data_IF_130484164114
#
_entry.id   IF_130484164114
#
_cell.length_a   1.000
_cell.length_b   1.000
_cell.length_c   1.000
_cell.angle_alpha   90.00
_cell.angle_beta   90.00
_cell.angle_gamma   90.00
#
_symmetry.space_group_name_H-M   'P 1'
#
loop_
_entity.id
_entity.type
_entity.pdbx_description
1 polymer ?
#
# COMPACT_ATOMS: atom_id res chain seq x y z
N UNK A 1 9.73 15.47 8.30
CA UNK A 1 9.12 14.04 7.52
C UNK A 1 8.39 13.29 8.81
N UNK A 2 6.50 13.32 8.77
CA UNK A 2 6.28 12.26 9.52
C UNK A 2 5.01 11.30 9.25
N UNK A 3 5.31 10.27 9.59
CA UNK A 3 4.63 8.96 8.82
C UNK A 3 2.87 9.31 8.78
N UNK A 4 2.43 8.90 8.07
CA UNK A 4 1.05 8.89 7.74
C UNK A 4 -0.24 8.65 8.56
N UNK A 5 0.72 7.12 9.87
CA UNK A 5 0.06 6.97 10.84
C UNK A 5 -0.55 7.93 11.81
N UNK A 6 1.11 8.94 12.05
CA UNK A 6 0.46 9.76 13.07
C UNK A 6 -0.63 10.76 12.58
N UNK A 7 -0.39 11.30 11.51
CA UNK A 7 -1.43 12.18 10.58
C UNK A 7 -3.13 11.27 11.32
N UNK A 8 -2.91 9.75 10.67
CA UNK A 8 -4.63 9.19 11.24
C UNK A 8 -4.82 8.52 12.43
N UNK A 9 -3.72 8.95 13.83
CA UNK A 9 -3.92 8.95 14.72
C UNK A 9 -4.62 10.32 15.25
N UNK A 10 -3.71 11.54 14.98
CA UNK A 10 -4.11 12.55 14.94
C UNK A 10 -6.18 12.95 14.09
N UNK A 11 -5.96 12.36 13.25
CA UNK A 11 -7.46 12.69 12.99
C UNK A 11 -8.63 11.69 13.33
N UNK A 12 -8.00 10.36 13.80
CA UNK A 12 -9.03 9.22 14.51
C UNK A 12 -9.98 10.05 16.13
N UNK A 13 -9.02 11.24 16.93
CA UNK A 13 -9.55 11.60 17.92
C UNK A 13 -10.03 13.15 17.84
N UNK A 14 -10.01 13.49 16.37
CA UNK A 14 -10.24 15.00 16.30
C UNK A 14 -12.27 14.82 16.33
N UNK A 15 -12.85 14.27 15.86
CA UNK A 15 -14.31 13.99 16.26
C UNK A 15 -14.79 14.26 17.82
N UNK A 16 -14.20 13.94 18.85
CA UNK A 16 -14.32 14.30 20.02
C UNK A 16 -13.80 15.40 20.76
N UNK A 17 -12.77 16.42 20.11
CA UNK A 17 -12.63 17.38 20.35
C UNK A 17 -13.69 18.39 20.47
N UNK A 18 -13.69 19.59 21.56
CA UNK A 18 -14.60 20.66 21.34
C UNK A 18 -14.66 21.24 20.00
N UNK A 19 -13.70 21.47 19.11
CA UNK A 19 -13.60 22.28 18.01
C UNK A 19 -13.42 21.17 16.62
N UNK A 20 -12.96 20.02 16.85
CA UNK A 20 -12.50 19.28 15.80
C UNK A 20 -11.30 19.50 16.05
N UNK A 21 -10.59 19.39 14.59
CA UNK A 21 -9.37 19.88 14.27
C UNK A 21 -9.11 20.30 12.79
N UNK A 22 -8.71 21.08 12.68
CA UNK A 22 -7.62 21.87 11.17
C UNK A 22 -6.92 20.84 11.01
N UNK A 23 -6.15 20.34 10.51
CA UNK A 23 -4.89 19.65 10.34
C UNK A 23 -4.25 20.15 8.88
N UNK A 24 -3.07 21.63 8.59
CA UNK A 24 -2.37 21.54 8.01
C UNK A 24 -0.75 20.88 7.57
N UNK A 25 -0.71 19.90 6.34
CA UNK A 25 0.29 19.31 6.25
C UNK A 25 1.47 19.94 5.51
N UNK A 26 2.50 19.86 5.58
CA UNK A 26 3.58 20.42 5.19
C UNK A 26 5.06 19.59 4.57
N UNK A 27 5.22 20.20 3.19
CA UNK A 27 6.23 19.30 2.43
C UNK A 27 5.40 18.35 1.35
N UNK A 28 6.18 16.93 1.27
CA UNK A 28 5.53 16.29 0.06
C UNK A 28 4.61 15.09 1.07
N UNK A 29 3.00 14.80 0.92
CA UNK A 29 2.58 14.16 1.14
C UNK A 29 2.93 12.72 0.64
N UNK A 30 3.52 12.11 1.29
CA UNK A 30 4.17 10.09 0.48
C UNK A 30 2.65 9.66 1.56
N UNK A 31 2.23 8.31 0.83
CA UNK A 31 1.13 7.34 1.17
C UNK A 31 0.00 8.30 1.69
N UNK A 32 -0.10 9.07 0.85
CA UNK A 32 -1.57 9.52 0.70
C UNK A 32 -2.97 8.63 1.02
N UNK A 33 -2.71 7.28 0.39
CA UNK A 33 -3.93 6.18 0.11
C UNK A 33 -4.29 5.93 1.56
N UNK A 34 -2.96 5.75 2.62
CA UNK A 34 -3.91 5.45 4.02
C UNK A 34 -4.21 6.72 4.54
N UNK A 35 -3.80 7.62 4.54
CA UNK A 35 -5.10 8.78 4.81
C UNK A 35 -5.93 8.73 4.49
N UNK A 36 -6.55 9.20 3.38
CA UNK A 36 -8.01 8.63 2.54
C UNK A 36 -8.61 7.64 3.01
N UNK A 37 -8.03 6.13 3.68
CA UNK A 37 -8.68 5.38 4.35
C UNK A 37 -9.48 5.45 5.47
N UNK A 38 -7.92 6.10 5.84
CA UNK A 38 -8.72 6.83 7.35
C UNK A 38 -9.77 7.88 7.75
N UNK A 39 -9.60 8.86 6.44
CA UNK A 39 -11.14 9.45 6.27
C UNK A 39 -12.11 8.66 5.78
N UNK A 40 -12.12 7.81 5.11
CA UNK A 40 -13.48 7.48 4.24
C UNK A 40 -13.76 6.12 5.67
N UNK A 41 -13.18 5.93 6.38
CA UNK A 41 -13.57 4.86 7.64
C UNK A 41 -14.32 5.72 8.79
N UNK A 42 -13.18 6.99 8.80
CA UNK A 42 -13.72 7.82 9.77
C UNK A 42 -15.50 8.34 9.18
N UNK A 43 -15.87 8.36 8.00
CA UNK A 43 -17.60 9.07 7.32
C UNK A 43 -18.50 8.09 7.44
N UNK A 44 -17.62 6.70 7.47
CA UNK A 44 -18.78 5.46 7.36
C UNK A 44 -18.83 4.98 8.67
N UNK A 45 -18.09 5.64 9.71
CA UNK A 45 -18.62 5.13 10.91
C UNK A 45 -19.52 6.81 11.74
N UNK A 46 -19.64 7.56 10.61
CA UNK A 46 -20.55 8.71 11.20
C UNK A 46 -20.17 10.14 11.13
N UNK A 47 -18.55 10.60 11.40
CA UNK A 47 -17.47 11.43 11.55
C UNK A 47 -17.78 12.50 10.02
N UNK A 48 -17.04 13.14 10.25
CA UNK A 48 -17.49 14.38 8.95
C UNK A 48 -15.48 14.44 9.01
N UNK A 49 -14.78 14.13 7.86
CA UNK A 49 -13.51 14.56 8.26
C UNK A 49 -13.46 14.56 6.39
N UNK A 50 -12.82 15.35 6.04
CA UNK A 50 -12.51 15.72 4.43
C UNK A 50 -11.52 16.75 4.31
N UNK A 51 -10.55 16.30 3.25
CA UNK A 51 -9.54 17.39 2.30
C UNK A 51 -10.64 18.30 2.40
N UNK A 52 -9.88 19.75 2.53
CA UNK A 52 -10.15 21.11 2.24
C UNK A 52 -9.70 21.73 1.13
N UNK A 53 -8.34 21.20 0.53
CA UNK A 53 -7.52 21.35 -0.37
C UNK A 53 -6.33 20.30 -0.32
N UNK A 54 -5.51 20.51 -1.33
CA UNK A 54 -4.32 19.47 -1.52
C UNK A 54 -3.33 18.83 0.07
N UNK A 55 -3.38 19.80 0.77
CA UNK A 55 -3.04 20.23 2.00
C UNK A 55 -3.37 20.22 3.71
N UNK A 56 -4.94 20.22 3.55
CA UNK A 56 -5.74 20.90 4.65
C UNK A 56 -6.46 19.76 4.85
N UNK A 57 -6.76 19.46 5.81
CA UNK A 57 -7.83 18.16 6.53
C UNK A 57 -8.28 18.80 7.84
N UNK A 58 -9.92 18.57 6.92
CA UNK A 58 -10.80 19.52 8.42
C UNK A 58 -11.82 18.00 9.01
N UNK A 59 -11.61 17.78 9.96
CA UNK A 59 -12.34 17.11 11.41
C UNK A 59 -13.43 17.78 12.03
N UNK A 60 -14.83 17.42 12.13
CA UNK A 60 -15.90 18.61 12.73
C UNK A 60 -15.89 17.94 13.93
N UNK A 61 -16.21 18.62 14.90
CA UNK A 61 -16.46 17.85 16.37
C UNK A 61 -17.96 16.83 16.04
N UNK A 62 -17.91 15.33 16.02
CA UNK A 62 -19.00 14.62 15.73
C UNK A 62 -18.84 13.59 16.43
N UNK A 63 -19.71 12.82 17.28
CA UNK A 63 -19.30 11.53 17.86
C UNK A 63 -19.49 10.46 16.77
N UNK A 64 -18.48 9.52 16.90
CA UNK A 64 -19.15 8.43 15.98
C UNK A 64 -20.22 7.41 16.59
N UNK A 65 -20.42 6.71 15.28
CA UNK A 65 -21.53 6.22 15.30
C UNK A 65 -21.26 4.61 15.16
N UNK A 66 -22.33 3.78 16.09
CA UNK A 66 -21.64 2.41 16.10
C UNK A 66 -22.44 1.84 14.57
N UNK A 67 -21.91 1.19 13.83
CA UNK A 67 -22.09 0.75 12.92
C UNK A 67 -21.87 -0.82 12.37
N UNK A 68 -22.84 -2.22 12.28
CA UNK A 68 -22.27 -3.32 11.25
C UNK A 68 -20.87 -3.23 10.48
N UNK A 69 -19.79 -3.76 10.64
CA UNK A 69 -18.98 -3.24 9.69
C UNK A 69 -18.13 -4.79 9.16
N UNK A 70 -17.92 -4.91 7.92
CA UNK A 70 -16.98 -6.10 7.42
C UNK A 70 -15.41 -5.18 7.47
N UNK A 71 -14.47 -5.90 8.42
CA UNK A 71 -13.16 -5.47 8.16
C UNK A 71 -12.73 -6.34 7.18
N UNK A 72 -11.99 -5.66 5.80
CA UNK A 72 -11.38 -5.86 4.88
C UNK A 72 -9.68 -6.77 5.24
N UNK A 73 -9.89 -7.94 4.71
CA UNK A 73 -8.38 -8.11 4.69
C UNK A 73 -7.11 -7.41 4.00
N UNK A 74 -5.88 -8.03 4.69
CA UNK A 74 -5.13 -6.67 4.33
C UNK A 74 -4.67 -6.69 2.93
N UNK A 75 -4.28 -6.24 2.20
CA UNK A 75 -3.95 -6.14 0.77
C UNK A 75 -2.42 -6.13 0.80
N UNK A 76 -1.49 -5.28 1.78
CA UNK A 76 -0.20 -5.60 1.77
C UNK A 76 -0.01 -6.92 2.01
N UNK A 77 -0.41 -7.45 3.50
CA UNK A 77 -0.25 -9.07 3.32
C UNK A 77 -0.68 -10.07 2.04
N UNK A 78 -1.48 -9.58 1.71
CA UNK A 78 -2.01 -10.09 0.21
C UNK A 78 -0.72 -10.35 -0.99
N UNK A 79 -0.05 -9.17 -0.75
CA UNK A 79 1.23 -9.08 -2.02
C UNK A 79 2.09 -10.26 -1.76
N UNK A 80 2.57 -10.90 -0.57
CA UNK A 80 3.48 -12.33 -0.33
C UNK A 80 2.40 -13.06 -1.24
N UNK A 81 1.39 -13.54 -1.35
CA UNK A 81 0.43 -14.65 -1.87
C UNK A 81 0.60 -14.09 -3.12
N UNK A 82 0.95 -13.16 -3.78
CA UNK A 82 0.45 -12.79 -5.58
C UNK A 82 2.54 -13.12 -5.75
N UNK A 83 2.98 -12.88 -4.66
CA UNK A 83 4.59 -13.24 -5.10
C UNK A 83 4.56 -14.29 -5.03
N UNK A 84 4.19 -15.60 -4.61
CA UNK A 84 4.09 -17.03 -4.33
C UNK A 84 3.38 -17.64 -5.65
N UNK A 85 2.38 -16.74 -6.11
CA UNK A 85 1.98 -17.30 -7.44
C UNK A 85 2.92 -16.75 -7.93
N UNK A 86 3.40 -15.55 -8.34
CA UNK A 86 4.00 -15.41 -9.40
C UNK A 86 5.60 -15.99 -9.99
N UNK A 87 6.10 -16.50 -8.69
CA UNK A 87 7.38 -17.56 -8.70
C UNK A 87 7.04 -18.69 -8.65
N UNK A 88 5.61 -19.12 -8.93
CA UNK A 88 4.87 -20.66 -9.09
C UNK A 88 4.60 -20.70 -10.86
N UNK A 89 5.19 -22.16 -10.89
CA UNK A 89 5.20 -22.59 -12.39
C UNK A 89 3.56 -22.48 -12.38
N UNK A 90 2.64 -22.88 -11.68
CA UNK A 90 1.43 -22.76 -11.75
C UNK A 90 0.90 -22.79 -10.66
N UNK A 91 -0.13 -21.62 -10.51
CA UNK A 91 -0.90 -20.73 -9.56
C UNK A 91 -2.37 -20.64 -9.97
N UNK A 92 -3.27 -21.26 -8.78
CA UNK A 92 -4.16 -20.59 -8.49
C UNK A 92 -4.73 -20.30 -6.77
N UNK A 93 -4.90 -19.32 -6.49
CA UNK A 93 -4.68 -19.48 -5.06
C UNK A 93 -6.15 -18.30 -4.77
N UNK A 94 -7.19 -18.48 -3.69
CA UNK A 94 -8.11 -18.10 -3.26
C UNK A 94 -7.71 -17.45 -2.09
N UNK A 95 -7.77 -15.83 -2.09
CA UNK A 95 -7.65 -15.03 -1.39
C UNK A 95 -8.88 -14.43 -0.41
N UNK A 96 -9.40 -14.70 0.39
CA UNK A 96 -10.69 -14.77 0.90
C UNK A 96 -10.81 -13.29 1.93
N UNK A 97 -11.70 -12.26 1.97
CA UNK A 97 -12.05 -11.13 2.58
C UNK A 97 -11.45 -10.02 2.00
N UNK A 98 -11.08 -10.29 0.72
CA UNK A 98 -10.64 -8.85 -0.38
C UNK A 98 -11.43 -8.64 -1.32
N UNK A 99 -11.66 -7.27 -1.30
CA UNK A 99 -12.72 -7.03 -2.35
C UNK A 99 -12.13 -6.01 -3.47
N UNK A 100 -13.08 -5.51 -4.73
CA UNK A 100 -12.24 -5.65 -6.16
C UNK A 100 -12.36 -3.81 -5.84
N UNK A 101 -13.42 -3.24 -5.08
CA UNK A 101 -13.02 -1.89 -4.80
C UNK A 101 -12.99 -2.07 -3.12
N UNK A 102 -11.32 -1.28 -2.66
CA UNK A 102 -11.11 -1.55 -1.40
C UNK A 102 -10.98 0.01 -1.27
N UNK A 103 -10.91 0.37 0.07
CA UNK A 103 -9.86 1.63 0.51
C UNK A 103 -8.42 1.53 0.75
N UNK A 104 -8.11 0.56 0.71
CA UNK A 104 -6.22 0.06 0.97
C UNK A 104 -5.97 0.67 0.00
N UNK A 105 -5.20 1.05 -0.29
CA UNK A 105 -3.90 2.16 -1.35
C UNK A 105 -3.40 0.89 -1.66
N UNK A 106 -2.86 -0.53 -1.50
CA UNK A 106 -2.24 -1.34 -1.31
C UNK A 106 -2.56 -2.41 -2.11
N UNK A 107 -4.61 -2.13 -2.81
CA UNK A 107 -4.72 -2.86 -3.56
C UNK A 107 -4.15 -2.79 -4.56
N UNK A 108 -3.71 -1.79 -5.14
CA UNK A 108 -2.85 -1.77 -6.41
C UNK A 108 -1.83 -2.71 -6.67
N UNK A 109 -1.77 -3.70 -5.96
CA UNK A 109 -0.72 -4.86 -5.75
C UNK A 109 -1.44 -5.79 -7.32
N UNK A 110 -2.72 -6.01 -7.13
CA UNK A 110 -3.29 -6.52 -8.60
C UNK A 110 -3.08 -6.11 -9.89
N UNK A 111 -3.18 -5.13 -9.58
CA UNK A 111 -2.87 -4.07 -11.56
C UNK A 111 -1.19 -4.34 -11.46
N UNK A 112 -0.51 -4.17 -10.28
CA UNK A 112 1.27 -4.16 -10.85
C UNK A 112 1.39 -5.42 -11.51
N UNK A 113 0.62 -6.52 -10.47
CA UNK A 113 1.08 -7.78 -10.19
C UNK A 113 0.47 -8.58 -11.47
N UNK A 114 -0.93 -7.96 -12.18
CA UNK A 114 -0.98 -8.16 -13.68
C UNK A 114 0.36 -8.41 -14.72
N UNK A 115 1.33 -7.07 -14.50
CA UNK A 115 2.53 -7.05 -15.38
C UNK A 115 3.41 -8.10 -15.24
N UNK A 116 3.33 -9.04 -13.97
CA UNK A 116 3.86 -10.19 -13.59
C UNK A 116 3.61 -11.25 -14.09
N UNK A 117 2.12 -11.39 -14.55
CA UNK A 117 1.86 -12.48 -15.40
C UNK A 117 0.52 -13.01 -13.74
N UNK A 118 -0.09 -12.19 -13.28
CA UNK A 118 -0.90 -12.68 -12.21
C UNK A 118 -2.11 -12.01 -12.70
N UNK A 119 -3.42 -12.79 -13.11
CA UNK A 119 -4.38 -12.59 -13.37
C UNK A 119 -4.80 -12.20 -11.78
N UNK A 120 -5.64 -11.20 -11.45
CA UNK A 120 -6.80 -11.42 -10.28
C UNK A 120 -8.29 -10.77 -11.02
N UNK A 121 -8.79 -12.40 -10.16
CA UNK A 121 -10.55 -12.56 -10.56
C UNK A 121 -11.08 -12.37 -9.45
N UNK A 122 -11.63 -11.32 -9.30
CA UNK A 122 -13.08 -11.10 -8.30
C UNK A 122 -14.44 -12.01 -8.15
N UNK A 123 -14.34 -12.42 -6.80
CA UNK A 123 -15.79 -12.88 -6.38
C UNK A 123 -16.39 -12.37 -5.53
N UNK A 124 -17.07 -12.84 -4.91
CA UNK A 124 -17.81 -12.63 -3.28
C UNK A 124 -17.33 -12.28 -2.44
N UNK A 125 -16.35 -11.18 -1.94
CA UNK A 125 -15.64 -11.01 -0.83
C UNK A 125 -14.23 -12.00 -0.81
N UNK A 126 -13.56 -11.84 -2.36
CA UNK A 126 -12.75 -12.67 -2.33
C UNK A 126 -11.72 -12.15 -3.77
N UNK A 127 -10.88 -13.06 -3.83
CA UNK A 127 -10.06 -12.92 -5.24
C UNK A 127 -9.22 -14.28 -5.28
N UNK A 128 -9.49 -14.48 -6.53
CA UNK A 128 -8.72 -15.25 -7.32
C UNK A 128 -7.38 -15.44 -7.75
N UNK A 129 -6.11 -15.61 -7.60
CA UNK A 129 -4.79 -14.89 -8.14
C UNK A 129 -4.87 -16.48 -9.66
N UNK A 130 -4.55 -15.94 -10.68
CA UNK A 130 -4.05 -17.10 -11.46
C UNK A 130 -2.76 -16.48 -12.16
N UNK A 131 -2.24 -17.65 -12.56
CA UNK A 131 -0.76 -17.39 -13.14
C UNK A 131 -0.95 -17.59 -14.64
N UNK A 132 -0.86 -16.56 -15.22
CA UNK A 132 -0.35 -16.60 -16.72
C UNK A 132 0.67 -16.22 -17.77
N UNK A 133 0.79 -16.85 -18.83
CA UNK A 133 2.19 -16.04 -19.32
C UNK A 133 2.37 -15.01 -19.66
N UNK A 134 1.72 -14.03 -19.07
CA UNK A 134 1.69 -12.04 -19.55
C UNK A 134 3.01 -11.63 -18.96
N UNK A 135 3.59 -11.82 -19.28
CA UNK A 135 5.09 -11.52 -18.19
C UNK A 135 5.69 -10.08 -18.93
N UNK A 136 5.86 -8.99 -18.40
CA UNK A 136 6.38 -7.84 -18.94
C UNK A 136 8.01 -8.00 -18.88
N UNK A 137 8.78 -7.02 -19.84
CA UNK A 137 10.12 -7.83 -19.78
C UNK A 137 11.02 -6.36 -18.75
N UNK A 138 10.53 -5.47 -18.62
CA UNK A 138 10.65 -4.37 -17.85
C UNK A 138 9.79 -4.35 -16.91
N UNK A 139 10.06 -3.74 -15.26
CA UNK A 139 9.09 -3.05 -14.38
C UNK A 139 9.90 -1.87 -13.89
N UNK A 140 9.14 -0.53 -14.07
CA UNK A 140 9.46 0.55 -13.60
C UNK A 140 7.81 0.71 -12.80
N UNK A 141 8.31 1.08 -11.66
CA UNK A 141 6.65 2.21 -10.99
C UNK A 141 7.62 3.24 -9.68
N UNK A 142 6.65 4.15 -9.26
CA UNK A 142 6.70 4.90 -8.31
C UNK A 142 5.96 4.01 -7.32
N UNK A 143 6.13 4.12 -6.06
CA UNK A 143 5.90 3.76 -4.73
C UNK A 143 5.42 4.87 -4.09
N UNK A 144 5.48 5.47 -4.28
CA UNK A 144 5.27 6.57 -3.10
C UNK A 144 3.97 6.77 -2.41
N UNK A 145 3.17 6.33 -3.31
CA UNK A 145 1.60 5.84 -2.63
C UNK A 145 1.00 4.61 -2.10
N UNK A 146 1.94 3.55 -2.30
CA UNK A 146 2.32 1.98 -1.62
C UNK A 146 3.54 1.87 -1.55
N UNK A 147 4.37 2.56 -0.62
CA UNK A 147 5.36 2.16 -0.11
C UNK A 147 5.65 0.75 0.15
N UNK A 148 4.69 0.13 1.18
CA UNK A 148 4.71 -0.86 1.58
C UNK A 148 4.73 -2.47 0.63
N UNK A 149 4.72 -1.67 -0.51
CA UNK A 149 4.60 -2.74 -1.60
C UNK A 149 5.92 -2.82 -2.25
N UNK A 150 6.63 -1.53 -2.21
CA UNK A 150 8.02 -2.08 -2.85
C UNK A 150 9.02 -3.18 -2.56
N UNK A 151 9.42 -3.65 -0.96
CA UNK A 151 10.11 -4.56 -0.96
C UNK A 151 9.31 -5.82 -1.77
N UNK A 152 7.95 -6.63 -1.52
CA UNK A 152 7.57 -7.37 -2.74
C UNK A 152 8.06 -7.82 -3.53
N UNK A 153 7.85 -6.40 -4.24
CA UNK A 153 8.12 -6.20 -5.59
C UNK A 153 9.99 -6.32 -6.18
N UNK A 154 10.43 -5.91 -5.24
CA UNK A 154 12.16 -6.01 -4.98
C UNK A 154 12.36 -7.45 -5.15
N UNK A 155 12.04 -8.33 -4.29
CA UNK A 155 12.09 -9.59 -3.99
C UNK A 155 11.98 -9.95 -5.53
N UNK A 156 10.19 -10.31 -5.57
CA UNK A 156 9.75 -10.42 -7.03
C UNK A 156 10.28 -10.38 -8.43
N UNK A 157 10.97 -9.24 -8.64
CA UNK A 157 11.27 -8.67 -10.02
C UNK A 157 13.05 -9.69 -9.90
N UNK A 158 13.23 -9.39 -9.15
CA UNK A 158 14.84 -10.34 -8.85
C UNK A 158 14.90 -11.86 -8.93
N UNK A 159 14.36 -12.23 -8.68
CA UNK A 159 13.72 -14.10 -8.34
C UNK A 159 12.96 -14.19 -9.68
N UNK A 160 12.52 -13.32 -10.77
CA UNK A 160 12.47 -13.37 -11.95
C UNK A 160 12.99 -12.90 -12.84
N UNK A 161 14.35 -12.60 -12.31
CA UNK A 161 15.22 -12.11 -13.41
C UNK A 161 14.67 -10.84 -14.50
N UNK A 162 13.71 -10.01 -13.63
CA UNK A 162 12.83 -9.05 -14.17
C UNK A 162 13.52 -7.18 -14.23
N UNK A 163 14.54 -6.88 -15.33
CA UNK A 163 15.15 -5.21 -14.73
C UNK A 163 13.97 -4.47 -14.34
N UNK A 164 14.09 -3.86 -13.51
CA UNK A 164 13.36 -3.19 -12.56
C UNK A 164 13.71 -1.61 -12.27
N UNK A 165 12.74 -0.61 -12.06
CA UNK A 165 13.46 0.72 -11.44
C UNK A 165 12.22 1.34 -10.47
N UNK A 166 12.74 1.32 -9.44
CA UNK A 166 11.21 1.98 -8.22
C UNK A 166 12.05 2.84 -7.79
N UNK A 167 10.59 3.52 -7.71
CA UNK A 167 10.91 5.17 -7.01
C UNK A 167 10.18 5.08 -6.28
N UNK A 168 10.10 6.71 -5.27
CA UNK A 168 9.06 6.85 -4.14
C UNK A 168 9.21 6.31 -2.72
N UNK A 169 10.28 6.04 -2.95
CA UNK A 169 11.02 5.10 -1.69
C UNK A 169 11.72 5.69 -0.07
N UNK A 170 11.53 6.67 -0.53
CA UNK A 170 12.26 7.64 1.07
C UNK A 170 11.42 7.48 2.10
N UNK A 171 10.24 6.98 2.16
CA UNK A 171 9.79 7.00 3.43
C UNK A 171 10.49 5.45 4.08
N UNK A 172 10.37 4.46 3.12
CA UNK A 172 11.29 3.16 3.72
C UNK A 172 12.30 3.24 4.51
N UNK A 173 13.23 4.15 4.27
CA UNK A 173 14.20 4.78 5.21
C UNK A 173 13.90 5.30 6.92
N UNK A 174 12.56 5.17 7.03
CA UNK A 174 12.06 6.15 8.02
C UNK A 174 11.52 4.96 8.85
N UNK A 175 11.22 4.08 8.83
CA UNK A 175 10.38 2.88 9.35
C UNK A 175 11.20 2.78 10.71
N UNK A 176 10.41 1.47 11.22
CA UNK A 176 10.99 0.67 12.35
C UNK A 176 12.53 -0.13 11.81
N UNK A 177 12.67 0.20 10.63
CA UNK A 177 14.02 -0.28 10.60
C UNK A 177 14.59 0.74 8.79
N UNK A 178 15.62 1.02 8.61
CA UNK A 178 15.92 1.33 7.46
C UNK A 178 15.66 -0.02 6.33
N UNK A 179 14.05 0.03 5.32
CA UNK A 179 14.15 -1.16 5.20
C UNK A 179 14.96 -1.24 3.54
N UNK A 180 15.67 -0.07 2.51
CA UNK A 180 16.47 -0.45 1.97
C UNK A 180 17.49 -0.51 1.83
N UNK A 181 18.46 -0.47 3.05
CA UNK A 181 19.56 -1.35 2.87
C UNK A 181 19.39 -2.65 4.06
N UNK A 182 18.50 -2.66 4.19
CA UNK A 182 17.82 -3.87 5.01
C UNK A 182 17.75 -4.91 3.32
N UNK A 183 17.24 -4.83 2.37
CA UNK A 183 16.95 -5.31 1.07
C UNK A 183 18.32 -5.78 0.34
N UNK A 184 18.72 -4.39 0.03
CA UNK A 184 20.28 -4.67 -0.27
C UNK A 184 20.80 -5.61 0.45
N UNK A 185 21.29 -5.66 1.59
CA UNK A 185 21.93 -6.78 2.70
C UNK A 185 21.30 -7.77 2.16
N UNK A 186 20.01 -8.18 2.00
CA UNK A 186 19.64 -9.66 2.32
C UNK A 186 19.60 -10.30 0.85
N UNK A 187 19.36 -9.49 -0.32
CA UNK A 187 19.58 -9.72 -1.68
C UNK A 187 20.64 -9.88 -2.20
N UNK A 188 22.01 -9.05 -1.76
CA UNK A 188 23.27 -9.81 -1.57
C UNK A 188 23.67 -11.07 -1.49
N UNK A 189 23.04 -11.41 -0.15
CA UNK A 189 23.21 -13.00 0.32
C UNK A 189 22.60 -14.06 -0.84
N UNK A 190 21.30 -13.62 -1.66
CA UNK A 190 21.05 -14.39 -2.27
C UNK A 190 22.11 -14.43 -3.99
N UNK A 191 22.85 -13.36 -4.00
CA UNK A 191 23.35 -13.23 -5.26
C UNK A 191 22.99 -12.19 -6.28
N UNK A 192 22.47 -11.55 -5.74
CA UNK A 192 21.30 -10.05 -6.50
C UNK A 192 21.94 -8.37 -5.86
N UNK A 193 22.71 -8.04 -7.24
CA UNK A 193 22.95 -6.81 -6.50
C UNK A 193 21.86 -5.75 -6.74
N UNK A 194 21.38 -5.03 -5.46
CA UNK A 194 21.11 -3.87 -5.83
C UNK A 194 21.61 -2.12 -5.72
N UNK A 195 21.33 -1.73 -6.65
CA UNK A 195 21.63 0.14 -6.76
C UNK A 195 20.53 1.19 -6.14
N UNK A 196 21.33 1.21 -5.24
CA UNK A 196 20.69 2.82 -4.67
C UNK A 196 20.74 3.84 -5.50
N UNK A 197 20.28 4.89 -6.06
CA UNK A 197 20.70 6.24 -6.61
C UNK A 197 19.23 7.33 -6.39
N UNK A 198 19.75 7.97 -5.92
CA UNK A 198 18.34 9.34 -5.65
C UNK A 198 17.02 8.89 -4.87
N UNK A 199 17.18 8.19 -3.83
CA UNK A 199 15.73 6.81 -3.49
C UNK A 199 15.25 6.24 -4.01
N UNK A 200 16.01 5.60 -5.31
CA UNK A 200 15.43 4.51 -6.46
C UNK A 200 16.46 3.25 -6.38
N UNK A 201 15.52 2.30 -6.47
CA UNK A 201 16.43 1.34 -6.73
C UNK A 201 15.63 0.25 -7.98
#
# INVERSE_FOLDING_TARGET
NVSSQYISALLMIAPILSNGLTLTLTGEIISRPYINLTLQLMNDFGARAKWLNEYQLKVEPQPYQSIPFYVESDWSAASYWYQIAALSNKAEIILPGLFETSYQGDSKVAEIFQLLGIESIYGNKMVTLKKTDKIAERLDYDFINQPDLAQTFVVTCALMNIPFRFSGLQSLKIKETDRITALIKEMGKLGYILHEIDDRI
#
